data_IF_322497829092
#
_entry.id   IF_322497829092
#
_cell.length_a   1.000
_cell.length_b   1.000
_cell.length_c   1.000
_cell.angle_alpha   90.00
_cell.angle_beta   90.00
_cell.angle_gamma   90.00
#
_symmetry.space_group_name_H-M   'P 1'
#
loop_
_entity.id
_entity.type
_entity.pdbx_description
1 polymer ?
#
# COMPACT_ATOMS: atom_id res chain seq x y z
N UNK A 1 54.99 -30.40 13.01
CA UNK A 1 53.42 -30.18 12.12
C UNK A 1 53.46 -28.94 12.42
N UNK A 2 53.34 -27.80 11.42
CA UNK A 2 53.43 -26.64 11.07
C UNK A 2 51.57 -25.98 10.85
N UNK A 3 50.85 -25.70 11.49
CA UNK A 3 49.71 -24.89 11.25
C UNK A 3 50.00 -24.68 9.37
N UNK A 4 48.78 -24.63 8.98
CA UNK A 4 48.41 -23.96 7.30
C UNK A 4 46.82 -24.36 7.69
N UNK A 5 46.09 -23.64 8.38
CA UNK A 5 44.99 -23.14 8.34
C UNK A 5 44.11 -21.90 7.20
N UNK A 6 44.39 -22.40 5.87
CA UNK A 6 43.53 -22.09 4.68
C UNK A 6 42.82 -21.09 5.53
N UNK A 7 42.61 -19.60 4.65
CA UNK A 7 41.62 -18.26 5.17
C UNK A 7 40.95 -18.57 3.74
N UNK A 8 39.87 -19.58 3.70
CA UNK A 8 38.79 -19.32 3.10
C UNK A 8 38.10 -18.58 3.51
N UNK A 9 38.05 -17.34 3.11
CA UNK A 9 37.45 -15.76 3.19
C UNK A 9 35.98 -15.99 2.33
N UNK A 10 34.73 -16.74 2.16
CA UNK A 10 33.68 -16.66 1.40
C UNK A 10 33.23 -15.36 1.35
N UNK A 11 33.77 -14.75 0.37
CA UNK A 11 32.79 -13.63 -0.12
C UNK A 11 31.33 -14.22 -0.70
N UNK A 12 30.33 -13.89 0.36
CA UNK A 12 29.17 -13.70 0.32
C UNK A 12 28.40 -12.68 -0.24
N UNK A 13 28.59 -12.62 -1.47
CA UNK A 13 28.13 -11.25 -2.83
C UNK A 13 26.92 -11.37 -2.24
N UNK A 14 26.27 -10.84 -1.55
CA UNK A 14 24.66 -10.29 -1.37
C UNK A 14 24.57 -9.56 -3.20
N UNK A 15 24.02 -10.77 -3.32
CA UNK A 15 22.57 -10.52 -4.61
C UNK A 15 21.61 -10.05 -4.23
N UNK A 16 21.59 -8.51 -4.03
CA UNK A 16 20.91 -7.28 -4.05
C UNK A 16 20.28 -7.08 -5.46
N UNK A 17 19.09 -8.54 -5.84
CA UNK A 17 18.56 -8.00 -6.74
C UNK A 17 17.66 -6.85 -7.00
N UNK A 18 18.24 -6.15 -7.58
CA UNK A 18 17.82 -4.85 -8.10
C UNK A 18 15.93 -4.75 -8.56
N UNK A 19 15.51 -4.18 -8.04
CA UNK A 19 13.78 -4.25 -8.07
C UNK A 19 13.68 -3.93 -9.57
N UNK A 20 12.87 -4.03 -10.59
CA UNK A 20 12.77 -3.57 -11.97
C UNK A 20 11.79 -2.80 -11.79
N UNK A 21 11.73 -1.62 -12.81
CA UNK A 21 10.74 -0.06 -12.43
C UNK A 21 9.29 -0.96 -12.22
N UNK A 22 8.98 -2.04 -13.06
CA UNK A 22 7.87 -2.75 -12.90
C UNK A 22 7.14 -3.28 -11.73
N UNK A 23 8.45 -4.10 -10.90
CA UNK A 23 8.20 -4.26 -9.48
C UNK A 23 8.14 -3.32 -8.55
N UNK A 24 8.95 -2.05 -8.81
CA UNK A 24 8.95 -0.73 -7.88
C UNK A 24 7.35 0.20 -8.41
N UNK A 25 6.84 0.31 -9.47
CA UNK A 25 5.47 0.87 -9.68
C UNK A 25 4.39 0.15 -8.79
N UNK A 26 4.67 -1.49 -9.11
CA UNK A 26 3.19 -2.38 -8.56
C UNK A 26 3.66 -2.26 -6.74
N UNK A 27 4.18 -1.83 -6.26
CA UNK A 27 4.24 -1.15 -5.18
C UNK A 27 3.17 -0.04 -4.27
N UNK A 28 2.92 0.75 -5.68
CA UNK A 28 1.93 2.16 -5.53
C UNK A 28 0.57 1.13 -5.37
N UNK A 29 0.39 0.20 -6.78
CA UNK A 29 -0.91 -0.22 -6.40
C UNK A 29 -0.87 -1.21 -5.57
N UNK A 30 -0.57 -2.04 -4.92
CA UNK A 30 -0.04 -2.94 -3.47
C UNK A 30 -0.57 -1.83 -2.88
N UNK A 31 -0.04 -0.61 -2.17
CA UNK A 31 -0.40 0.31 -1.47
C UNK A 31 -1.51 0.75 -0.77
N UNK A 32 -1.91 1.18 -2.14
CA UNK A 32 -3.35 2.02 -2.16
C UNK A 32 -4.12 0.87 -1.64
N UNK A 33 -4.34 -0.04 -2.58
CA UNK A 33 -5.03 -1.22 -2.05
C UNK A 33 -5.41 -1.84 -0.66
N UNK A 34 -4.03 -1.84 -0.02
CA UNK A 34 -3.67 -2.06 1.19
C UNK A 34 -4.16 -1.07 2.37
N UNK A 35 -4.25 0.39 1.96
CA UNK A 35 -5.12 1.82 2.61
C UNK A 35 -6.63 1.21 2.08
N UNK A 36 -7.22 1.20 0.95
CA UNK A 36 -8.92 0.86 0.94
C UNK A 36 -9.21 -0.43 1.83
N UNK A 37 -8.36 -1.49 1.82
CA UNK A 37 -9.03 -2.66 2.22
C UNK A 37 -8.80 -2.50 3.90
N UNK A 38 -7.70 -1.13 4.66
CA UNK A 38 -7.45 -0.62 5.93
C UNK A 38 -8.84 -0.28 6.34
N UNK A 39 -9.29 0.71 5.63
CA UNK A 39 -10.20 1.35 5.31
C UNK A 39 -11.73 0.59 5.90
N UNK A 40 -12.23 -0.73 4.83
CA UNK A 40 -12.60 -1.41 5.06
C UNK A 40 -12.75 -2.16 6.42
N UNK A 41 -11.47 -2.88 6.79
CA UNK A 41 -11.40 -2.77 7.99
C UNK A 41 -11.79 -2.44 9.25
N UNK A 42 -11.65 -1.28 9.32
CA UNK A 42 -11.77 0.13 10.41
C UNK A 42 -13.29 -0.09 10.43
N UNK A 43 -13.59 0.20 9.08
CA UNK A 43 -15.44 -0.07 9.53
C UNK A 43 -15.82 -0.97 9.43
N UNK A 44 -15.24 -2.19 9.21
CA UNK A 44 -16.19 -3.33 9.82
C UNK A 44 -15.44 -4.10 11.26
N UNK A 45 -14.74 -3.27 12.14
CA UNK A 45 -14.33 -3.52 13.40
C UNK A 45 -13.20 -4.60 13.09
N UNK A 46 -12.63 -5.18 12.25
CA UNK A 46 -11.56 -5.80 12.04
C UNK A 46 -9.94 -5.08 12.60
N UNK A 47 -10.00 -4.67 13.80
CA UNK A 47 -8.56 -3.85 13.84
C UNK A 47 -7.66 -4.22 14.34
N UNK A 48 -7.39 -5.78 13.84
CA UNK A 48 -5.74 -6.37 13.73
C UNK A 48 -5.60 -6.19 12.39
N UNK A 49 -6.58 -6.80 11.33
CA UNK A 49 -6.39 -6.36 9.74
C UNK A 49 -5.93 -4.84 9.60
N UNK A 50 -7.23 -4.32 10.25
CA UNK A 50 -6.92 -2.41 10.08
C UNK A 50 -5.27 -2.14 10.20
N UNK A 51 -4.25 -2.47 11.33
CA UNK A 51 -3.48 -2.33 11.91
C UNK A 51 -2.29 -2.82 10.69
N UNK A 52 -2.80 -4.35 10.37
CA UNK A 52 -1.33 -5.11 9.66
C UNK A 52 -1.49 -4.47 8.31
N UNK A 53 -3.17 -4.24 7.25
CA UNK A 53 -3.01 -3.35 6.27
C UNK A 53 -2.76 -2.21 6.00
N UNK A 54 -2.76 -1.12 7.27
CA UNK A 54 -2.07 -0.29 6.98
C UNK A 54 -0.77 0.03 6.88
N UNK A 55 -0.52 -1.12 7.91
CA UNK A 55 0.98 -0.92 8.00
C UNK A 55 2.24 -1.44 6.60
N UNK A 56 0.93 -2.68 6.05
CA UNK A 56 1.61 -2.84 4.38
C UNK A 56 1.12 -1.70 3.60
N UNK A 57 0.21 -0.89 3.28
CA UNK A 57 0.21 0.18 2.22
C UNK A 57 1.27 1.46 2.68
N UNK A 58 1.43 1.43 4.09
CA UNK A 58 2.61 2.32 3.96
C UNK A 58 4.23 1.90 3.81
N UNK A 59 4.53 0.93 3.95
CA UNK A 59 5.88 0.44 4.03
C UNK A 59 5.60 0.27 2.17
N UNK A 60 4.55 -0.29 1.49
CA UNK A 60 5.03 -0.40 -0.10
C UNK A 60 5.32 0.90 -0.30
N UNK A 61 4.28 1.89 0.20
CA UNK A 61 4.12 3.40 -0.59
C UNK A 61 5.25 4.06 0.16
N UNK A 62 5.91 3.64 1.12
CA UNK A 62 7.20 4.25 1.22
C UNK A 62 8.61 3.81 0.48
N UNK A 63 8.53 2.69 -0.07
CA UNK A 63 9.41 2.40 -0.84
C UNK A 63 9.34 2.92 -2.23
N UNK A 64 7.82 2.85 -2.93
CA UNK A 64 7.91 3.31 -4.29
C UNK A 64 8.31 5.12 -4.00
N UNK A 65 7.72 5.82 -3.16
CA UNK A 65 7.83 7.26 -2.91
C UNK A 65 9.69 7.23 -2.87
N UNK A 66 9.96 6.58 -2.40
CA UNK A 66 11.59 6.62 -2.09
C UNK A 66 12.40 6.57 -3.45
N UNK A 67 11.99 5.56 -3.95
CA UNK A 67 12.11 4.81 -5.47
C UNK A 67 12.13 6.18 -6.64
N UNK A 68 10.86 6.68 -6.67
CA UNK A 68 10.28 7.78 -7.18
C UNK A 68 11.56 9.26 -6.83
N UNK A 69 11.46 9.28 -5.52
CA UNK A 69 12.50 10.66 -5.56
C UNK A 69 14.01 10.62 -5.59
N UNK A 70 14.33 9.09 -5.91
CA UNK A 70 15.51 8.23 -6.14
C UNK A 70 15.99 8.43 -7.68
N UNK A 71 14.89 9.03 -8.63
CA UNK A 71 15.17 9.08 -10.06
C UNK A 71 14.55 7.13 -10.64
N UNK A 72 14.17 6.40 -10.40
CA UNK A 72 14.27 5.36 -10.34
C UNK A 72 12.66 4.95 -11.19
N UNK A 73 12.09 5.96 -11.01
CA UNK A 73 10.66 5.58 -11.59
C UNK A 73 10.09 7.22 -11.54
N UNK A 74 9.62 6.84 -13.07
CA UNK A 74 9.62 8.30 -13.81
C UNK A 74 7.41 8.45 -14.03
N UNK A 75 7.14 9.40 -14.17
CA UNK A 75 5.87 9.71 -14.38
C UNK A 75 5.17 8.89 -15.35
N UNK A 76 6.09 9.30 -16.62
CA UNK A 76 5.39 7.78 -17.84
C UNK A 76 4.95 6.59 -16.96
N UNK A 77 5.98 5.62 -16.04
CA UNK A 77 5.57 5.06 -16.01
C UNK A 77 4.37 4.35 -14.29
N UNK A 78 4.29 5.37 -14.38
CA UNK A 78 2.66 5.21 -13.38
C UNK A 78 1.27 5.28 -14.14
N UNK A 79 0.17 5.04 -13.94
CA UNK A 79 -1.05 5.25 -14.25
C UNK A 79 -1.39 6.17 -13.40
N UNK A 80 -2.45 7.40 -13.89
CA UNK A 80 -2.64 8.83 -13.09
C UNK A 80 -3.92 8.61 -11.80
N UNK A 81 -4.01 7.13 -11.62
CA UNK A 81 -5.25 7.13 -10.82
C UNK A 81 -4.88 6.47 -9.61
N UNK A 82 -5.08 7.10 -8.43
CA UNK A 82 -5.43 6.37 -7.14
C UNK A 82 -4.53 7.13 -6.09
N UNK A 83 -2.96 6.29 -6.13
CA UNK A 83 -1.79 6.27 -5.30
C UNK A 83 -1.41 7.69 -5.74
N UNK A 84 -1.01 7.76 -7.25
CA UNK A 84 -0.26 8.78 -8.61
C UNK A 84 -0.81 10.23 -8.50
N UNK A 85 -2.48 10.29 -8.31
CA UNK A 85 -2.96 11.43 -8.34
C UNK A 85 -2.71 12.43 -7.01
N UNK A 86 -2.47 11.76 -6.13
CA UNK A 86 -2.23 12.25 -4.49
C UNK A 86 -0.48 12.45 -3.92
N UNK A 87 0.31 11.79 -4.41
CA UNK A 87 1.83 11.55 -4.08
C UNK A 87 2.77 13.17 -4.29
N UNK A 88 1.95 13.54 -5.53
CA UNK A 88 2.65 15.07 -5.60
C UNK A 88 2.19 16.20 -4.32
N UNK A 89 1.25 15.78 -3.38
CA UNK A 89 1.03 16.15 -2.52
C UNK A 89 1.58 16.36 -0.95
N UNK A 90 2.53 17.59 -1.07
CA UNK A 90 3.39 17.36 0.51
C UNK A 90 4.56 17.42 0.40
N UNK A 91 5.39 18.20 1.71
CA UNK A 91 6.45 18.35 1.52
C UNK A 91 7.57 17.19 1.58
N UNK A 92 7.23 15.89 2.41
CA UNK A 92 8.02 14.82 2.76
C UNK A 92 7.33 13.04 2.43
N UNK A 93 7.98 12.32 2.08
CA UNK A 93 7.14 10.78 1.82
C UNK A 93 5.93 10.85 2.85
N UNK A 94 6.03 10.99 4.15
CA UNK A 94 5.41 10.68 5.13
C UNK A 94 3.92 11.12 5.34
N UNK A 95 4.18 12.53 5.07
CA UNK A 95 3.08 13.73 4.79
C UNK A 95 2.46 12.79 3.46
N UNK A 96 3.22 12.85 2.13
CA UNK A 96 2.55 12.55 1.09
C UNK A 96 1.54 10.79 1.12
N UNK A 97 2.51 9.80 1.98
CA UNK A 97 1.49 8.87 2.16
C UNK A 97 0.18 9.03 3.45
N UNK A 98 0.40 10.17 4.43
CA UNK A 98 -0.76 10.68 5.02
C UNK A 98 -2.04 10.96 3.78
N UNK A 99 -1.59 11.82 2.90
CA UNK A 99 -2.96 12.36 1.90
C UNK A 99 -3.55 11.31 0.77
N UNK A 100 -2.08 10.29 0.51
CA UNK A 100 -2.78 9.10 0.03
C UNK A 100 -3.84 7.64 0.77
N UNK A 101 -3.54 7.87 1.92
CA UNK A 101 -4.50 7.52 3.04
C UNK A 101 -5.44 7.81 3.20
N UNK A 102 -5.75 9.36 3.24
CA UNK A 102 -6.83 10.23 3.29
C UNK A 102 -7.67 10.14 1.93
N UNK A 103 -6.94 9.84 1.03
CA UNK A 103 -8.00 9.65 -0.06
C UNK A 103 -8.59 8.55 -0.28
N UNK A 104 -7.29 7.36 0.10
CA UNK A 104 -7.81 5.65 -0.20
C UNK A 104 -9.34 5.66 0.97
N UNK A 105 -8.97 6.26 2.03
CA UNK A 105 -10.11 6.19 2.98
C UNK A 105 -11.37 7.11 2.30
N UNK A 106 -11.35 8.37 2.23
CA UNK A 106 -12.82 8.72 1.73
C UNK A 106 -13.20 8.01 0.68
N UNK A 107 -12.19 7.34 -0.53
CA UNK A 107 -12.82 6.61 -1.36
C UNK A 107 -13.62 5.58 -1.21
N UNK A 108 -13.08 5.17 -0.72
CA UNK A 108 -13.49 3.41 0.01
C UNK A 108 -14.88 3.79 1.27
N UNK A 109 -15.22 4.95 1.62
CA UNK A 109 -16.06 5.38 2.51
C UNK A 109 -17.10 6.07 1.96
N UNK A 110 -16.91 6.63 0.83
CA UNK A 110 -18.20 6.95 -0.23
C UNK A 110 -19.02 5.93 -0.83
N UNK A 111 -17.90 4.96 -0.86
CA UNK A 111 -18.28 3.41 -1.46
C UNK A 111 -19.56 2.72 -0.95
N UNK A 112 -18.92 3.07 0.42
CA UNK A 112 -20.05 2.43 1.80
C UNK A 112 -21.08 3.48 1.80
N UNK A 113 -21.09 4.19 2.03
CA UNK A 113 -21.83 5.18 2.46
C UNK A 113 -23.19 5.53 1.09
N UNK A 114 -22.51 5.91 0.33
CA UNK A 114 -23.55 6.39 -1.03
C UNK A 114 -24.19 4.87 -1.88
N UNK A 115 -25.75 4.86 -2.37
CA UNK A 115 -25.73 3.81 -3.59
C UNK A 115 -25.56 4.61 -5.08
N UNK A 116 -25.31 3.49 -5.63
CA UNK A 116 -25.56 3.78 -6.95
C UNK A 116 -26.29 4.74 -7.96
N UNK A 117 -27.25 5.31 -6.90
CA UNK A 117 -28.54 6.59 -7.15
C UNK A 117 -28.14 7.81 -6.51
N UNK A 118 -27.01 7.65 -5.96
CA UNK A 118 -26.66 8.92 -4.85
C UNK A 118 -27.06 9.02 -3.83
N UNK A 119 -28.09 8.35 -3.84
CA UNK A 119 -28.73 8.32 -2.19
C UNK A 119 -27.47 7.83 -0.92
N UNK A 120 -28.04 7.78 0.50
CA UNK A 120 -27.00 7.60 1.48
C UNK A 120 -27.76 6.27 1.46
N UNK A 121 -26.86 5.56 2.13
CA UNK A 121 -26.80 4.05 2.68
C UNK A 121 -27.39 4.23 4.39
N UNK A 122 -28.15 3.42 4.95
CA UNK A 122 -28.35 3.39 6.05
C UNK A 122 -27.35 3.40 7.01
N UNK A 123 -27.09 3.96 8.00
CA UNK A 123 -25.83 4.09 8.87
C UNK A 123 -25.98 2.31 9.44
N UNK A 124 -27.00 1.81 9.75
CA UNK A 124 -27.21 0.34 10.14
C UNK A 124 -26.51 -0.33 9.56
N UNK A 125 -26.52 -0.54 8.00
CA UNK A 125 -25.70 -1.90 6.98
C UNK A 125 -24.21 -1.00 6.92
N UNK A 126 -23.66 -0.11 7.14
CA UNK A 126 -22.01 0.49 7.18
C UNK A 126 -20.84 -1.04 6.92
N UNK A 127 -21.28 -1.23 8.79
CA UNK A 127 -20.94 -2.42 8.83
C UNK A 127 -20.43 -3.50 8.06
N UNK A 128 -21.66 -4.12 7.39
CA UNK A 128 -22.14 -5.21 6.92
C UNK A 128 -21.91 -5.13 5.68
N UNK A 129 -21.82 -3.62 4.78
CA UNK A 129 -21.30 -3.48 3.70
C UNK A 129 -19.70 -3.62 3.90
N UNK A 130 -19.01 -3.43 4.83
CA UNK A 130 -17.46 -3.24 4.81
C UNK A 130 -17.13 -4.33 4.83
N UNK A 131 -18.04 -5.16 5.66
CA UNK A 131 -17.88 -6.73 6.21
C UNK A 131 -17.53 -7.34 4.27
N UNK A 132 -18.54 -7.25 3.38
CA UNK A 132 -19.03 -7.83 1.78
C UNK A 132 -17.80 -7.39 1.21
N UNK A 133 -17.66 -5.90 1.27
CA UNK A 133 -16.43 -5.47 0.50
C UNK A 133 -15.06 -5.55 0.76
N UNK A 134 -14.55 -6.19 1.80
CA UNK A 134 -13.37 -6.30 2.42
C UNK A 134 -13.29 -8.01 2.13
N UNK A 135 -14.28 -8.85 1.68
CA UNK A 135 -14.49 -9.96 1.60
C UNK A 135 -13.97 -10.70 -0.16
N UNK A 136 -14.88 -9.62 -0.61
CA UNK A 136 -15.37 -9.30 -2.24
C UNK A 136 -13.31 -8.92 -2.65
N UNK A 137 -13.03 -7.85 -2.06
CA UNK A 137 -11.36 -7.42 -2.04
C UNK A 137 -10.12 -8.56 -1.94
N UNK A 138 -10.97 -9.80 -1.12
CA UNK A 138 -10.08 -10.29 -1.00
C UNK A 138 -8.71 -9.92 0.17
N UNK A 139 -9.13 -8.51 0.94
CA UNK A 139 -8.32 -8.07 1.99
C UNK A 139 -7.06 -9.05 2.59
N UNK A 140 -7.24 -10.39 3.13
CA UNK A 140 -6.90 -11.06 3.95
C UNK A 140 -5.48 -11.66 3.22
N UNK A 141 -6.07 -11.60 1.93
CA UNK A 141 -4.72 -12.36 1.04
C UNK A 141 -3.48 -11.27 0.67
N UNK A 142 -3.90 -10.12 0.81
CA UNK A 142 -2.58 -9.34 0.55
C UNK A 142 -1.75 -9.86 1.28
N UNK A 143 0.00 -9.43 1.32
CA UNK A 143 0.86 -9.63 1.05
C UNK A 143 1.97 -8.19 0.86
#
# INVERSE_FOLDING_TARGET
MRLLVVLCAMLICDQSQAQSTSDLVKLSEKSYAAFECAALASTANFSDEQARLFKLGYEQGKVFLQAYADGKIKDSDVEPIGFWGNMHDGPNIDFKLGVIWASAYRNTHEDIWKKPDGSNVNIADWTDLAILKFTHQDCRSLL
#
